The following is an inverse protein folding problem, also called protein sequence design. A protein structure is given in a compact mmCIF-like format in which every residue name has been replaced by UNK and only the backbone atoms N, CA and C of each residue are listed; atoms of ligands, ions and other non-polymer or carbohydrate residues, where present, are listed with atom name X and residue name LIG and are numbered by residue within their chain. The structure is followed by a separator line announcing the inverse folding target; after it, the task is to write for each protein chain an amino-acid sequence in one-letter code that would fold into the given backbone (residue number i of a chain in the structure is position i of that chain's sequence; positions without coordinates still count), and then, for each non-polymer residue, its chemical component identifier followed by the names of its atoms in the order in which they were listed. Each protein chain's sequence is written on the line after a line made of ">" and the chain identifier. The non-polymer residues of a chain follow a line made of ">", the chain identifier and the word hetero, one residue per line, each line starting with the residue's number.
data_IF_275098952150
#
_entry.id   IF_275098952150
#
_cell.length_a   1.000
_cell.length_b   1.000
_cell.length_c   1.000
_cell.angle_alpha   90.00
_cell.angle_beta   90.00
_cell.angle_gamma   90.00
#
_symmetry.space_group_name_H-M   'P 1'
#
loop_
_entity.id
_entity.type
_entity.pdbx_description
1 polymer ?
#
# COMPACT_ATOMS: atom_id res chain seq x y z
N UNK A 1 20.00 -1.44 -6.88
CA UNK A 1 18.43 -1.71 -5.60
C UNK A 1 17.52 -0.29 -6.17
N UNK A 2 16.84 -0.90 -7.64
CA UNK A 2 16.23 -0.73 -7.97
C UNK A 2 14.86 -1.85 -8.50
N UNK A 3 14.99 -3.01 -8.41
CA UNK A 3 14.42 -4.11 -8.97
C UNK A 3 13.13 -3.78 -7.42
N UNK A 4 13.38 -3.63 -5.95
CA UNK A 4 12.57 -3.62 -4.80
C UNK A 4 11.12 -2.14 -5.75
N UNK A 5 11.54 -1.67 -5.90
CA UNK A 5 10.86 -0.15 -5.72
C UNK A 5 9.74 -0.40 -7.31
N UNK A 6 10.25 -1.21 -8.23
CA UNK A 6 9.66 -1.63 -9.00
C UNK A 6 8.52 -2.98 -8.85
N UNK A 7 9.06 -3.98 -8.16
CA UNK A 7 8.19 -4.84 -7.34
C UNK A 7 7.19 -4.39 -6.56
N UNK A 8 7.44 -3.54 -5.82
CA UNK A 8 6.56 -2.66 -4.58
C UNK A 8 5.40 -2.26 -5.55
N UNK A 9 5.61 -0.93 -6.76
CA UNK A 9 4.95 -0.20 -7.69
C UNK A 9 4.12 -1.63 -8.70
N UNK A 10 4.43 -2.70 -9.07
CA UNK A 10 4.09 -3.69 -9.89
C UNK A 10 2.55 -4.19 -8.67
N UNK A 11 3.10 -4.55 -7.29
CA UNK A 11 2.12 -4.77 -6.96
C UNK A 11 1.09 -3.65 -6.31
N UNK A 12 1.02 -2.55 -6.57
CA UNK A 12 0.64 -1.15 -5.80
C UNK A 12 -0.75 -1.03 -7.19
N UNK A 13 -0.14 -1.38 -8.32
CA UNK A 13 -1.02 -0.91 -9.68
C UNK A 13 -1.73 -1.85 -9.92
N UNK A 14 -1.67 -3.79 -9.09
CA UNK A 14 -2.95 -4.46 -8.96
C UNK A 14 -3.75 -4.46 -8.82
N UNK A 15 -3.66 -3.08 -7.35
CA UNK A 15 -4.64 -2.90 -5.93
C UNK A 15 -5.14 -2.04 -6.18
N UNK A 16 -4.70 -0.69 -7.11
CA UNK A 16 -5.38 0.51 -7.38
C UNK A 16 -6.66 0.61 -7.84
N UNK A 17 -7.02 -0.89 -8.96
CA UNK A 17 -8.23 -0.36 -9.78
C UNK A 17 -9.23 -0.49 -8.82
N UNK A 18 -8.98 -2.04 -7.77
CA UNK A 18 -10.00 -2.20 -6.21
C UNK A 18 -10.11 -1.07 -6.09
N UNK A 19 -9.29 -0.32 -5.30
CA UNK A 19 -9.19 1.15 -4.46
C UNK A 19 -9.80 2.00 -4.96
N UNK A 20 -9.79 2.35 -6.30
CA UNK A 20 -10.55 3.25 -7.29
C UNK A 20 -12.18 2.93 -7.33
N UNK A 21 -12.32 1.90 -7.31
CA UNK A 21 -13.33 0.95 -7.30
C UNK A 21 -14.50 1.58 -5.75
N UNK A 22 -13.74 1.13 -4.77
CA UNK A 22 -13.97 1.30 -3.20
C UNK A 22 -14.13 3.08 -3.57
N UNK A 23 -13.86 3.85 -4.05
CA UNK A 23 -13.64 5.11 -4.00
C UNK A 23 -12.31 5.93 -3.42
N UNK A 24 -11.00 5.08 -3.05
CA UNK A 24 -10.00 5.10 -2.49
C UNK A 24 -8.58 5.20 -3.89
N UNK A 25 -7.87 5.24 -3.62
CA UNK A 25 -6.61 5.22 -3.89
C UNK A 25 -4.93 5.16 -3.05
N UNK A 26 -3.76 4.17 -3.65
CA UNK A 26 -2.38 4.18 -2.96
C UNK A 26 -1.66 4.60 -3.39
N UNK A 27 -0.37 5.70 -2.94
CA UNK A 27 0.92 5.65 -3.61
C UNK A 27 2.06 5.41 -2.77
N UNK A 28 2.88 4.99 -3.59
CA UNK A 28 4.18 4.67 -2.45
C UNK A 28 5.03 6.04 -2.49
N UNK A 29 5.41 5.96 -1.39
CA UNK A 29 5.86 7.38 -1.03
C UNK A 29 7.47 7.15 -0.86
N UNK A 30 7.77 5.97 -0.11
CA UNK A 30 9.07 5.89 -0.23
C UNK A 30 9.13 4.24 0.48
N UNK A 31 10.76 3.99 0.93
CA UNK A 31 10.99 2.34 0.55
C UNK A 31 12.41 2.37 1.33
N UNK A 32 12.45 2.47 2.76
CA UNK A 32 13.57 2.91 4.06
C UNK A 32 13.77 1.20 4.73
N UNK A 33 14.92 0.70 4.71
CA UNK A 33 15.17 -0.63 5.60
C UNK A 33 13.69 -1.26 5.22
N UNK A 34 13.87 -1.37 4.51
CA UNK A 34 12.06 -3.11 3.98
C UNK A 34 11.35 -2.54 4.48
N UNK A 35 11.21 -1.21 5.20
CA UNK A 35 9.41 -1.02 5.41
C UNK A 35 8.87 -0.14 3.97
N UNK A 36 7.89 -0.27 3.64
CA UNK A 36 7.33 0.52 2.59
C UNK A 36 6.47 1.27 2.95
N UNK A 37 6.56 2.93 2.61
CA UNK A 37 5.39 3.74 2.70
C UNK A 37 4.66 4.28 1.67
N UNK A 38 3.26 4.18 2.35
CA UNK A 38 2.29 3.90 1.70
C UNK A 38 1.32 5.11 1.84
N UNK A 39 0.96 6.14 0.83
CA UNK A 39 -0.19 6.87 1.34
C UNK A 39 -1.31 6.85 0.76
N UNK A 40 -2.77 6.39 1.77
CA UNK A 40 -3.83 6.18 0.87
C UNK A 40 -4.60 6.92 1.36
N UNK A 41 -5.35 7.41 0.12
CA UNK A 41 -6.00 8.42 -0.40
C UNK A 41 -7.54 8.02 -0.28
N UNK A 42 -8.81 8.98 -0.15
CA UNK A 42 -10.04 8.69 -0.13
C UNK A 42 -10.62 8.31 0.68
N UNK A 43 -12.27 7.68 0.71
CA UNK A 43 -13.13 7.33 0.97
C UNK A 43 -13.29 6.16 2.22
N UNK A 44 -11.69 5.80 1.86
CA UNK A 44 -11.49 4.68 2.97
C UNK A 44 -11.13 5.24 4.23
N UNK A 45 -10.73 6.46 4.44
CA UNK A 45 -10.08 7.05 5.62
C UNK A 45 -11.57 7.28 6.44
N UNK A 46 -12.90 7.68 5.92
CA UNK A 46 -14.00 7.86 7.02
C UNK A 46 -14.94 6.44 7.33
N UNK A 47 -14.24 5.27 6.91
CA UNK A 47 -14.82 3.76 7.94
C UNK A 47 -14.26 3.08 8.38
N UNK A 48 -14.26 3.63 9.85
CA UNK A 48 -12.88 3.26 10.85
C UNK A 48 -12.94 1.48 11.01
N UNK A 49 -13.99 1.05 10.23
CA UNK A 49 -14.22 -0.65 10.74
C UNK A 49 -13.36 -1.50 9.17
N UNK A 50 -12.69 -0.85 8.52
CA UNK A 50 -12.26 -1.46 7.03
C UNK A 50 -11.18 -0.78 6.74
N UNK A 51 -10.31 -0.39 7.71
CA UNK A 51 -8.71 0.33 7.13
C UNK A 51 -7.44 -1.36 7.37
N UNK A 52 -8.24 -1.88 8.80
CA UNK A 52 -7.10 -2.65 9.31
C UNK A 52 -7.10 -4.28 8.31
N UNK A 53 -8.53 -4.25 7.52
CA UNK A 53 -8.41 -5.43 6.91
C UNK A 53 -7.73 -4.89 5.07
N UNK A 54 -8.19 -3.81 4.80
CA UNK A 54 -7.48 -3.38 3.76
C UNK A 54 -5.71 -3.06 3.25
N UNK A 55 -5.38 -2.25 4.84
CA UNK A 55 -4.24 -2.44 4.71
C UNK A 55 -3.56 -3.79 5.01
N UNK A 56 -3.85 -4.80 5.34
CA UNK A 56 -3.24 -5.84 5.82
C UNK A 56 -3.13 -6.51 3.91
N UNK A 57 -4.30 -6.51 3.57
CA UNK A 57 -4.74 -6.68 1.80
C UNK A 57 -3.66 -6.42 1.15
N UNK A 58 -3.52 -4.92 1.09
CA UNK A 58 -2.22 -4.15 0.07
C UNK A 58 -1.14 -4.85 0.87
N UNK A 59 -0.61 -4.80 2.31
CA UNK A 59 0.58 -5.50 2.84
C UNK A 59 0.59 -7.08 2.28
N UNK A 60 -0.24 -7.81 2.58
CA UNK A 60 -0.25 -9.65 1.65
C UNK A 60 0.07 -9.22 0.02
N UNK A 61 -0.48 -8.55 -0.46
CA UNK A 61 0.01 -8.05 -1.34
C UNK A 61 1.46 -7.29 -2.34
N UNK A 62 2.09 -6.87 -1.37
CA UNK A 62 3.63 -5.65 -1.75
C UNK A 62 4.45 -7.05 -0.98
N UNK A 63 3.80 -8.05 0.01
CA UNK A 63 4.57 -9.73 0.41
C UNK A 63 5.12 -10.32 -0.66
N UNK A 64 3.83 -10.95 -1.60
CA UNK A 64 3.84 -11.25 -2.72
C UNK A 64 4.98 -10.66 -3.85
N UNK A 65 5.36 -9.91 -4.18
CA UNK A 65 5.71 -9.81 -4.95
C UNK A 65 7.34 -9.09 -4.35
N UNK A 66 7.51 -8.92 -3.20
CA UNK A 66 8.40 -8.08 -2.18
C UNK A 66 8.77 -9.36 -0.99
N UNK A 67 9.03 -10.41 -0.96
CA UNK A 67 8.41 -11.06 0.34
C UNK A 67 9.34 -10.35 1.37
N UNK A 68 10.94 -9.53 0.88
CA UNK A 68 11.98 -9.04 1.70
C UNK A 68 11.58 -7.95 2.67
N UNK A 69 9.82 -7.29 2.07
CA UNK A 69 9.37 -6.12 2.85
C UNK A 69 9.07 -6.74 4.38
N UNK A 70 9.67 -6.59 5.52
CA UNK A 70 9.29 -6.48 6.40
C UNK A 70 8.07 -5.77 7.13
N UNK A 71 7.74 -4.63 6.75
CA UNK A 71 6.59 -3.62 7.03
C UNK A 71 5.97 -2.80 6.10
N UNK A 72 4.68 -2.77 6.17
CA UNK A 72 3.95 -1.39 5.20
C UNK A 72 3.36 -0.53 6.19
N UNK A 73 3.78 0.35 6.34
CA UNK A 73 3.10 2.12 7.06
C UNK A 73 2.25 2.88 5.90
N UNK A 74 0.90 3.29 6.60
CA UNK A 74 0.22 4.34 6.28
C UNK A 74 1.57 5.46 6.43
N UNK A 75 1.03 6.48 5.66
CA UNK A 75 1.96 8.16 6.29
C UNK A 75 0.52 8.58 5.85
N UNK A 76 -0.47 9.00 6.55
CA UNK A 76 -1.41 9.82 6.72
C UNK A 76 -1.28 11.47 7.29
N UNK A 77 -0.51 11.69 6.05
CA UNK A 77 -0.50 13.50 6.47
C UNK A 77 -1.54 14.23 7.07
N UNK A 78 -1.59 14.13 8.35
CA UNK A 78 -2.26 15.07 9.29
C UNK A 78 -2.66 16.78 8.27
#
# INVERSE_FOLDING_TARGET
>A
MEDLKIKVEQALEEIRPFLITDGGNIKLIDIEDNIVKVQLEGACISCSVNQMTLRNGVEATIKKYAPQIEKVIEVSQV
#
